data_IF_444644749422
#
_entry.id   IF_444644749422
#
_cell.length_a   1.000
_cell.length_b   1.000
_cell.length_c   1.000
_cell.angle_alpha   90.00
_cell.angle_beta   90.00
_cell.angle_gamma   90.00
#
_symmetry.space_group_name_H-M   'P 1'
#
loop_
_entity.id
_entity.type
_entity.pdbx_description
1 polymer ?
#
# COMPACT_ATOMS: atom_id res chain seq x y z
N UNK A 1 -18.99 -0.55 4.18
CA UNK A 1 -18.32 0.67 4.22
C UNK A 1 -17.31 0.29 4.58
N UNK A 2 -16.24 0.44 3.56
CA UNK A 2 -14.65 0.97 4.49
C UNK A 2 -14.44 2.46 4.74
N UNK A 3 -13.44 2.38 5.54
CA UNK A 3 -13.24 3.90 5.96
C UNK A 3 -12.84 4.72 4.93
N UNK A 4 -12.61 5.80 5.29
CA UNK A 4 -12.20 7.02 4.39
C UNK A 4 -10.72 6.94 4.47
N UNK A 5 -9.65 7.02 3.79
CA UNK A 5 -8.40 7.25 3.93
C UNK A 5 -8.45 8.39 4.31
N UNK A 6 -7.84 8.80 5.05
CA UNK A 6 -7.72 10.08 6.52
C UNK A 6 -6.12 10.19 6.54
N UNK A 7 -5.90 11.29 6.88
CA UNK A 7 -4.55 11.21 7.84
C UNK A 7 -3.61 10.42 9.25
N UNK A 8 -5.19 10.03 9.67
CA UNK A 8 -5.14 8.93 11.00
C UNK A 8 -4.86 7.88 10.23
N UNK A 9 -4.91 7.36 8.68
CA UNK A 9 -3.93 5.84 8.13
C UNK A 9 -2.85 6.10 7.61
N UNK A 10 -1.55 7.45 8.41
CA UNK A 10 -0.59 7.85 7.95
C UNK A 10 -0.30 7.07 8.71
N UNK A 11 1.30 5.98 8.63
CA UNK A 11 1.69 5.18 9.28
C UNK A 11 1.30 3.64 9.91
N UNK A 12 0.48 3.19 9.44
CA UNK A 12 -0.47 1.97 8.95
C UNK A 12 0.17 1.18 8.27
N UNK A 13 0.00 -0.18 8.19
CA UNK A 13 0.60 -1.17 7.34
C UNK A 13 -0.02 -1.28 6.39
N UNK A 14 0.32 -1.63 4.80
CA UNK A 14 -0.07 -1.70 4.19
C UNK A 14 0.10 -3.22 3.66
N UNK A 15 -1.09 -3.84 3.57
CA UNK A 15 -0.98 -5.26 3.22
C UNK A 15 -1.46 -5.68 1.76
N UNK A 16 -1.15 -6.90 1.47
CA UNK A 16 -2.19 -7.21 0.33
C UNK A 16 -3.40 -8.04 0.66
N UNK A 17 -4.39 -8.09 -0.48
CA UNK A 17 -5.57 -9.35 0.06
C UNK A 17 -5.00 -11.02 0.51
N UNK A 18 -3.73 -10.98 0.27
CA UNK A 18 -2.74 -12.37 0.80
C UNK A 18 -2.98 -12.31 2.55
N UNK A 19 -2.48 -10.77 2.83
CA UNK A 19 -1.69 -10.69 4.04
C UNK A 19 -0.52 -10.24 3.98
N UNK A 20 -0.27 -9.97 2.77
CA UNK A 20 1.24 -10.26 2.64
C UNK A 20 1.56 -8.35 3.30
N UNK A 21 2.57 -7.87 3.75
CA UNK A 21 2.94 -6.86 3.86
C UNK A 21 3.27 -6.15 2.86
N UNK A 22 2.79 -4.99 2.37
CA UNK A 22 3.62 -3.99 1.44
C UNK A 22 4.44 -3.22 1.33
N UNK A 23 4.24 -2.30 2.93
CA UNK A 23 4.67 -1.22 3.25
C UNK A 23 4.02 -0.42 4.07
N UNK A 24 4.72 0.70 4.11
CA UNK A 24 3.63 1.30 5.32
C UNK A 24 3.58 3.13 4.79
N UNK A 25 2.13 3.58 4.79
CA UNK A 25 1.67 4.82 4.41
C UNK A 25 2.60 5.92 5.22
N UNK A 26 3.16 5.89 3.86
CA UNK A 26 3.90 7.58 4.13
C UNK A 26 3.14 8.89 4.52
N UNK A 27 2.30 9.08 3.65
CA UNK A 27 1.40 10.04 3.68
C UNK A 27 -0.38 9.75 3.09
N UNK A 28 -1.41 10.76 3.65
CA UNK A 28 -2.58 10.45 3.02
C UNK A 28 -2.61 12.05 2.48
N UNK A 29 -3.22 12.25 0.95
CA UNK A 29 -3.84 13.37 1.08
C UNK A 29 -4.88 13.22 -0.48
N UNK A 30 -5.90 13.78 0.66
CA UNK A 30 -7.40 13.56 -0.04
C UNK A 30 -7.66 12.28 0.45
N UNK A 31 -8.01 11.50 -0.51
CA UNK A 31 -8.61 10.19 -0.48
C UNK A 31 -7.75 9.51 -1.66
N UNK A 32 -6.07 9.87 -1.33
CA UNK A 32 -4.94 9.68 -1.59
C UNK A 32 -4.01 9.09 -0.51
N UNK A 33 -3.72 7.79 -0.57
CA UNK A 33 -2.68 7.27 0.48
C UNK A 33 -1.41 6.87 -0.31
N UNK A 34 -0.22 7.18 -0.09
CA UNK A 34 1.29 7.28 -0.63
C UNK A 34 2.01 6.25 0.58
N UNK A 35 2.24 5.03 -0.25
CA UNK A 35 2.38 3.87 0.77
C UNK A 35 4.34 3.75 -0.06
N UNK A 36 5.16 4.06 1.05
CA UNK A 36 6.26 3.90 1.14
C UNK A 36 6.47 1.95 1.35
N UNK A 37 6.87 1.53 0.18
CA UNK A 37 7.24 -0.18 -0.20
C UNK A 37 8.30 0.00 0.68
N UNK A 38 8.74 -1.10 1.72
CA UNK A 38 9.61 -1.16 2.35
C UNK A 38 10.72 -2.13 1.43
N UNK A 39 11.80 -1.65 1.42
CA UNK A 39 13.07 -1.93 0.35
C UNK A 39 13.30 -4.00 0.44
N UNK A 40 13.09 -3.78 2.00
CA UNK A 40 13.72 -5.79 1.92
C UNK A 40 12.13 -6.52 2.03
N UNK A 41 11.00 -6.03 1.76
CA UNK A 41 9.64 -6.90 0.93
C UNK A 41 9.84 -6.40 -0.48
N UNK A 42 10.13 -5.90 -1.29
CA UNK A 42 10.49 -4.97 -2.45
C UNK A 42 11.10 -6.62 -3.17
N UNK A 43 11.88 -6.38 -2.65
CA UNK A 43 13.08 -7.60 -2.93
C UNK A 43 12.76 -9.08 -3.42
N UNK A 44 11.52 -9.78 -3.45
CA UNK A 44 11.00 -10.98 -3.35
C UNK A 44 10.03 -10.70 -4.18
N UNK A 45 9.56 -9.65 -3.95
CA UNK A 45 8.25 -9.33 -5.02
C UNK A 45 8.60 -8.90 -6.53
N UNK A 46 9.84 -8.42 -6.62
CA UNK A 46 10.54 -7.88 -7.92
C UNK A 46 10.95 -8.68 -8.84
N UNK A 47 11.48 -9.87 -8.14
CA UNK A 47 12.25 -10.92 -9.17
C UNK A 47 11.13 -11.59 -9.66
N UNK A 48 9.56 -11.70 -9.41
CA UNK A 48 8.59 -12.75 -10.00
C UNK A 48 8.15 -11.94 -10.69
N UNK A 49 8.06 -10.68 -10.66
CA UNK A 49 6.71 -10.01 -11.25
C UNK A 49 7.43 -8.62 -12.59
N UNK A 50 8.57 -8.81 -13.26
CA UNK A 50 9.09 -7.90 -13.81
C UNK A 50 9.13 -6.84 -13.58
N UNK A 51 8.80 -5.98 -12.01
CA UNK A 51 8.66 -4.78 -12.30
C UNK A 51 10.17 -3.89 -12.10
N UNK A 52 10.53 -3.76 -13.46
CA UNK A 52 11.68 -2.05 -13.34
C UNK A 52 10.75 -0.99 -12.78
N UNK A 53 10.70 -0.96 -11.90
CA UNK A 53 10.91 0.46 -10.63
C UNK A 53 12.00 0.81 -10.23
N UNK A 54 12.56 1.27 -11.69
CA UNK A 54 13.48 2.79 -11.05
C UNK A 54 12.53 3.60 -10.44
N UNK A 55 13.13 3.98 -9.14
CA UNK A 55 12.94 4.86 -8.19
C UNK A 55 11.49 4.36 -7.04
N UNK A 56 12.57 5.08 -5.95
CA UNK A 56 11.78 4.90 -4.92
C UNK A 56 10.69 6.02 -4.20
N UNK A 57 9.83 5.99 -5.39
CA UNK A 57 8.59 6.86 -5.56
C UNK A 57 7.65 6.23 -4.58
N UNK A 58 7.29 6.90 -3.50
CA UNK A 58 5.51 6.40 -2.82
C UNK A 58 4.33 5.71 -3.83
N UNK A 59 3.97 4.46 -3.71
CA UNK A 59 2.79 3.97 -4.53
C UNK A 59 1.31 4.68 -4.18
N UNK A 60 0.72 5.36 -4.81
CA UNK A 60 -0.51 6.21 -4.67
C UNK A 60 -1.76 4.98 -5.02
N UNK A 61 -2.03 4.85 -3.53
CA UNK A 61 -3.44 3.99 -3.21
C UNK A 61 -4.71 5.04 -3.02
N UNK A 62 -5.75 4.61 -3.71
CA UNK A 62 -6.68 5.30 -3.45
C UNK A 62 -7.96 4.18 -3.28
N UNK A 63 -9.10 4.98 -2.60
CA UNK A 63 -10.02 4.17 -2.17
C UNK A 63 -10.58 3.15 -2.90
N UNK A 64 -10.55 2.91 -4.24
CA UNK A 64 -10.61 2.25 -5.06
C UNK A 64 -10.49 0.60 -4.91
N UNK A 65 -8.67 0.75 -4.38
CA UNK A 65 -8.10 -0.30 -4.50
C UNK A 65 -7.80 -0.70 -2.83
N UNK A 66 -9.09 -0.21 -2.31
CA UNK A 66 -8.96 -1.15 -1.19
C UNK A 66 -9.59 -1.71 -0.67
N UNK A 67 -9.38 -3.11 -0.25
CA UNK A 67 -10.44 -3.93 0.42
C UNK A 67 -10.76 -3.47 1.68
N UNK A 68 -10.30 -3.08 2.53
CA UNK A 68 -10.58 -3.31 3.86
C UNK A 68 -9.94 -1.72 4.44
N UNK A 69 -10.35 -1.35 5.56
CA UNK A 69 -9.12 -0.07 6.54
C UNK A 69 -9.94 -0.32 7.83
N UNK A 70 -8.97 -0.64 8.48
CA UNK A 70 -8.95 -0.89 9.67
C UNK A 70 -7.72 -0.57 10.43
N UNK A 71 -7.28 -1.75 11.49
CA UNK A 71 -6.04 -1.62 11.66
C UNK A 71 -4.49 -1.83 10.95
N UNK A 72 -5.11 -2.45 9.72
CA UNK A 72 -4.04 -2.48 8.87
C UNK A 72 -5.06 -2.04 7.60
N UNK A 73 -4.37 -1.45 6.68
CA UNK A 73 -4.81 -1.27 5.45
C UNK A 73 -4.46 -2.41 4.27
N UNK A 74 -5.62 -2.91 3.81
CA UNK A 74 -6.00 -4.12 2.92
C UNK A 74 -5.75 -3.75 1.54
N UNK A 75 -5.23 -4.12 0.89
CA UNK A 75 -5.62 -3.61 -0.64
C UNK A 75 -6.41 -4.59 -1.88
N UNK A 76 -7.36 -4.43 -2.52
CA UNK A 76 -7.98 -5.11 -3.46
C UNK A 76 -7.25 -5.40 -4.66
N UNK A 77 -6.35 -5.92 -4.83
CA UNK A 77 -5.53 -6.35 -6.20
C UNK A 77 -4.78 -7.70 -5.73
N UNK A 78 -4.88 -8.11 -6.78
CA UNK A 78 -4.13 -9.53 -7.13
C UNK A 78 -2.77 -9.23 -7.53
N UNK A 79 -2.15 -8.60 -6.25
CA UNK A 79 -0.51 -8.09 -6.94
C UNK A 79 1.11 -8.81 -6.71
#
# INVERSE_FOLDING_TARGET
>A
MTAPLTNDEVGKTVVDAAGKELGIVAKVDGSRAYVDPNPSLAEQALASLGWEGEDEEDYIVTEDMLESVGEEIVLRGEL
#
